data_IF_972809387952
#
_entry.id   IF_972809387952
#
_cell.length_a   1.000
_cell.length_b   1.000
_cell.length_c   1.000
_cell.angle_alpha   90.00
_cell.angle_beta   90.00
_cell.angle_gamma   90.00
#
_symmetry.space_group_name_H-M   'P 1'
#
loop_
_entity.id
_entity.type
_entity.pdbx_description
1 polymer ?
#
# COMPACT_ATOMS: atom_id res chain seq x y z
N UNK A 1 6.83 0.08 -24.17
CA UNK A 1 7.93 1.45 -23.95
C UNK A 1 8.31 1.52 -22.85
N UNK A 2 8.97 1.01 -21.85
CA UNK A 2 8.96 1.16 -20.46
C UNK A 2 9.62 2.51 -20.03
N UNK A 3 8.65 3.46 -19.53
CA UNK A 3 8.49 4.83 -19.53
C UNK A 3 9.41 5.01 -18.26
N UNK A 4 9.93 3.65 -17.17
CA UNK A 4 10.59 3.99 -16.11
C UNK A 4 12.14 3.88 -16.50
N UNK A 5 12.23 2.85 -17.40
CA UNK A 5 13.79 2.52 -18.49
C UNK A 5 14.32 4.30 -18.99
N UNK A 6 13.04 5.06 -19.76
CA UNK A 6 13.62 5.47 -20.84
C UNK A 6 13.80 6.99 -19.34
N UNK A 7 13.04 7.25 -18.34
CA UNK A 7 13.76 7.90 -16.95
C UNK A 7 14.81 8.03 -16.62
N UNK A 8 15.03 6.59 -16.46
CA UNK A 8 16.81 6.30 -16.10
C UNK A 8 18.01 6.26 -16.63
N UNK A 9 17.50 6.36 -18.39
CA UNK A 9 18.50 6.67 -19.40
C UNK A 9 19.12 8.03 -19.53
N UNK A 10 17.40 8.43 -20.01
CA UNK A 10 17.69 10.29 -20.27
C UNK A 10 17.67 10.78 -19.17
N UNK A 11 17.60 10.84 -17.79
CA UNK A 11 18.04 11.81 -16.17
C UNK A 11 19.66 12.41 -16.18
N UNK A 12 20.40 11.61 -17.19
CA UNK A 12 22.03 11.90 -17.03
C UNK A 12 22.04 12.57 -18.30
N UNK A 13 21.11 12.63 -18.99
CA UNK A 13 21.98 13.43 -20.65
C UNK A 13 21.20 14.79 -19.99
N UNK A 14 19.62 14.70 -19.50
CA UNK A 14 18.67 15.87 -19.54
C UNK A 14 19.49 16.90 -18.00
N UNK A 15 20.37 15.82 -17.21
CA UNK A 15 20.89 16.65 -16.14
C UNK A 15 22.39 17.48 -16.73
N UNK A 16 22.78 17.05 -17.99
CA UNK A 16 24.16 17.92 -18.19
C UNK A 16 23.57 19.40 -19.17
N UNK A 17 22.40 19.48 -19.34
CA UNK A 17 21.51 20.43 -20.13
C UNK A 17 20.71 21.14 -19.28
N UNK A 18 19.94 20.96 -18.62
CA UNK A 18 18.44 21.50 -17.88
C UNK A 18 19.11 22.55 -16.67
N UNK A 19 18.63 23.78 -16.28
CA UNK A 19 19.12 24.60 -15.06
C UNK A 19 17.96 23.71 -13.64
N UNK A 20 18.13 24.09 -12.98
CA UNK A 20 18.05 23.42 -11.13
C UNK A 20 16.63 23.61 -11.72
N UNK A 21 16.58 24.50 -11.74
CA UNK A 21 14.55 24.42 -11.75
C UNK A 21 13.98 24.30 -13.16
N UNK A 22 14.39 23.62 -14.36
CA UNK A 22 13.82 22.85 -14.98
C UNK A 22 13.98 21.27 -14.33
N UNK A 23 15.18 20.79 -13.62
CA UNK A 23 14.98 19.61 -13.22
C UNK A 23 13.84 19.52 -11.84
N UNK A 24 13.83 20.79 -11.30
CA UNK A 24 12.63 20.55 -10.03
C UNK A 24 11.59 20.79 -10.43
N UNK A 25 11.15 21.60 -12.07
CA UNK A 25 9.63 21.26 -12.46
C UNK A 25 9.23 20.42 -12.63
N UNK A 26 10.72 18.97 -13.72
CA UNK A 26 10.29 17.74 -14.18
C UNK A 26 10.01 17.14 -13.08
N UNK A 27 10.62 16.95 -11.80
CA UNK A 27 10.24 16.16 -10.60
C UNK A 27 9.06 16.51 -10.12
N UNK A 28 9.03 17.87 -9.83
CA UNK A 28 7.73 18.04 -9.55
C UNK A 28 6.36 17.73 -10.24
N UNK A 29 6.26 17.88 -11.61
CA UNK A 29 5.14 17.44 -12.67
C UNK A 29 5.20 15.99 -12.74
N UNK A 30 6.44 15.07 -12.65
CA UNK A 30 6.12 13.39 -11.95
C UNK A 30 5.92 13.22 -10.93
N UNK A 31 5.85 14.00 -10.34
CA UNK A 31 5.70 13.72 -8.83
C UNK A 31 4.15 14.26 -8.78
N UNK A 32 3.58 15.52 -9.73
CA UNK A 32 1.77 15.02 -9.18
C UNK A 32 0.80 14.28 -10.27
N UNK A 33 1.81 13.52 -10.87
CA UNK A 33 0.74 12.03 -11.90
C UNK A 33 1.00 10.72 -10.78
N UNK A 34 1.99 10.93 -10.39
CA UNK A 34 2.26 9.56 -9.76
C UNK A 34 2.46 9.48 -7.49
N UNK A 35 1.02 9.74 -7.45
CA UNK A 35 0.54 9.88 -6.52
C UNK A 35 0.57 8.21 -5.58
N UNK A 36 0.91 7.19 -6.17
CA UNK A 36 0.72 6.02 -5.78
C UNK A 36 2.14 5.27 -5.42
N UNK A 37 2.78 5.78 -5.69
CA UNK A 37 4.46 5.10 -5.27
C UNK A 37 5.68 6.19 -4.68
N UNK A 38 4.99 6.78 -3.77
CA UNK A 38 5.76 7.51 -2.79
C UNK A 38 7.09 7.00 -2.41
N UNK A 39 7.51 5.99 -1.97
CA UNK A 39 8.30 4.93 -1.92
C UNK A 39 9.81 4.76 -2.62
N UNK A 40 9.54 4.99 -4.40
CA UNK A 40 10.50 5.36 -4.73
C UNK A 40 11.07 6.66 -4.58
N UNK A 41 10.26 7.76 -4.88
CA UNK A 41 10.49 9.06 -4.93
C UNK A 41 11.41 10.05 -3.64
N UNK A 42 11.21 8.74 -2.35
CA UNK A 42 12.01 8.59 -1.84
C UNK A 42 13.68 8.48 -1.44
N UNK A 43 13.39 7.03 -1.91
CA UNK A 43 14.78 6.57 -2.08
C UNK A 43 15.81 7.06 -3.05
N UNK A 44 14.77 7.83 -4.13
CA UNK A 44 15.83 8.73 -5.30
C UNK A 44 16.37 9.71 -4.17
N UNK A 45 15.20 10.07 -3.81
CA UNK A 45 16.28 11.97 -3.00
C UNK A 45 16.84 11.59 -2.05
N UNK A 46 17.08 10.37 -0.93
CA UNK A 46 17.43 10.10 0.04
C UNK A 46 18.88 9.73 -1.11
N UNK A 47 19.23 9.35 -2.14
CA UNK A 47 20.53 8.79 -2.71
C UNK A 47 20.98 9.78 -3.34
N UNK A 48 20.25 11.43 -3.27
CA UNK A 48 21.02 12.59 -4.03
C UNK A 48 20.67 13.41 -2.85
N UNK A 49 20.91 13.36 -1.67
CA UNK A 49 20.79 13.88 -0.60
C UNK A 49 20.19 15.23 0.12
N UNK A 50 18.94 14.82 -0.63
CA UNK A 50 17.63 16.00 -0.51
C UNK A 50 17.09 16.23 0.41
N UNK A 51 17.51 16.57 1.82
CA UNK A 51 16.62 16.30 2.78
C UNK A 51 15.63 17.03 3.01
N UNK A 52 15.57 18.17 2.25
CA UNK A 52 14.71 19.40 2.36
C UNK A 52 13.21 18.71 1.28
N UNK A 53 13.40 17.95 0.22
CA UNK A 53 12.47 17.04 -0.45
C UNK A 53 12.04 16.62 0.04
N UNK A 54 13.35 15.39 0.69
CA UNK A 54 12.97 14.20 1.66
C UNK A 54 11.83 14.64 2.65
N UNK A 55 11.80 15.39 3.06
CA UNK A 55 11.11 16.15 4.22
C UNK A 55 9.60 16.45 4.01
N UNK A 56 9.27 17.29 3.09
CA UNK A 56 8.44 17.68 1.96
C UNK A 56 7.52 16.70 1.82
N UNK A 57 8.17 16.00 1.02
CA UNK A 57 7.56 14.76 0.36
C UNK A 57 6.83 13.74 1.71
N UNK A 58 7.55 12.85 2.68
CA UNK A 58 6.94 12.38 3.61
C UNK A 58 5.98 12.94 4.56
N UNK A 59 6.00 13.96 4.91
CA UNK A 59 4.97 14.89 5.66
C UNK A 59 3.59 15.23 4.64
N UNK A 60 3.63 14.87 3.26
CA UNK A 60 2.38 14.75 2.08
C UNK A 60 1.90 13.39 2.47
N UNK A 61 3.24 12.24 1.65
CA UNK A 61 2.94 10.85 2.06
C UNK A 61 1.85 10.79 3.15
N UNK A 62 2.04 11.57 4.47
CA UNK A 62 2.12 10.98 5.51
C UNK A 62 0.54 11.45 5.89
N UNK A 63 0.36 12.84 5.23
CA UNK A 63 -1.32 13.12 5.27
C UNK A 63 -1.92 12.48 4.26
N UNK A 64 -1.54 11.54 3.11
CA UNK A 64 -2.29 11.05 2.26
C UNK A 64 -2.50 9.53 3.29
N UNK A 65 -1.77 8.81 3.97
CA UNK A 65 -2.17 7.57 4.79
C UNK A 65 -2.92 8.19 5.86
N UNK A 66 -2.80 9.57 6.44
CA UNK A 66 -3.90 9.63 7.15
C UNK A 66 -5.24 9.89 6.66
N UNK A 67 -5.64 10.29 5.87
CA UNK A 67 -6.57 10.73 4.89
C UNK A 67 -7.30 9.00 4.65
N UNK A 68 -6.68 7.99 4.79
CA UNK A 68 -6.84 6.92 4.30
C UNK A 68 -7.08 6.17 5.41
N UNK A 69 -6.84 6.37 6.74
CA UNK A 69 -6.91 5.79 7.57
C UNK A 69 -5.98 5.08 8.59
N UNK A 70 -4.64 5.26 7.94
CA UNK A 70 -3.60 4.21 7.73
C UNK A 70 -2.64 4.98 9.01
N UNK A 71 -3.13 5.34 9.82
CA UNK A 71 -2.28 5.88 11.01
C UNK A 71 -0.87 5.55 11.15
N UNK A 72 -0.47 4.23 11.46
CA UNK A 72 0.35 3.71 11.83
C UNK A 72 2.00 3.91 10.58
N UNK A 73 1.16 3.65 9.56
CA UNK A 73 1.78 3.77 7.98
C UNK A 73 2.18 5.69 8.02
N UNK A 74 1.04 6.53 8.65
CA UNK A 74 1.08 8.07 8.46
C UNK A 74 2.16 8.46 9.51
N UNK A 75 2.15 7.76 10.81
CA UNK A 75 3.32 8.16 12.06
C UNK A 75 4.67 8.01 11.32
N UNK A 76 4.86 6.79 10.09
CA UNK A 76 6.08 6.52 10.31
C UNK A 76 6.45 7.60 9.19
N UNK A 77 5.85 7.83 8.05
CA UNK A 77 6.01 9.19 7.07
C UNK A 77 6.50 9.84 7.76
N UNK A 78 5.56 10.50 8.96
CA UNK A 78 5.57 12.15 9.29
C UNK A 78 6.99 11.91 10.30
N UNK A 79 7.97 11.18 11.15
CA UNK A 79 8.68 10.76 11.52
C UNK A 79 9.92 10.83 10.80
N UNK A 80 9.73 10.23 9.92
CA UNK A 80 10.82 10.09 9.02
C UNK A 80 11.16 11.84 7.80
N UNK A 81 9.55 11.90 7.87
CA UNK A 81 9.79 13.61 7.53
C UNK A 81 10.31 14.42 8.54
N UNK A 82 10.77 14.48 9.88
CA UNK A 82 10.63 15.32 10.96
C UNK A 82 12.08 15.07 10.88
N UNK A 83 12.79 13.62 10.65
CA UNK A 83 14.27 13.55 11.12
C UNK A 83 14.72 14.41 9.80
N UNK A 84 14.39 14.45 8.33
CA UNK A 84 14.67 15.02 7.20
C UNK A 84 14.51 16.20 7.68
N UNK A 85 13.46 17.31 8.10
CA UNK A 85 13.68 18.30 8.51
C UNK A 85 14.28 18.78 9.18
N UNK A 86 14.79 18.15 10.44
CA UNK A 86 15.63 18.77 11.82
C UNK A 86 17.26 18.16 11.10
N UNK A 87 17.52 17.87 10.44
CA UNK A 87 18.61 17.62 9.86
C UNK A 87 19.24 19.03 8.88
N UNK A 88 18.05 19.97 8.30
CA UNK A 88 17.98 20.48 7.83
C UNK A 88 17.81 22.02 8.25
N UNK A 89 17.57 21.95 9.51
CA UNK A 89 16.43 22.95 10.51
C UNK A 89 15.25 23.77 9.43
N UNK A 90 14.54 23.30 8.45
CA UNK A 90 13.90 23.29 8.22
C UNK A 90 12.17 23.55 9.91
N UNK A 91 11.94 24.60 10.29
CA UNK A 91 11.34 24.61 11.56
C UNK A 91 9.67 25.32 10.76
N UNK A 92 9.45 24.87 9.90
CA UNK A 92 8.09 24.90 9.10
C UNK A 92 7.31 23.82 8.48
N UNK A 93 8.43 22.83 7.98
CA UNK A 93 8.07 21.50 8.48
C UNK A 93 8.40 20.42 9.25
N UNK A 94 9.43 20.91 10.12
CA UNK A 94 9.49 19.96 11.64
C UNK A 94 7.52 20.51 12.37
N UNK A 95 7.61 21.69 12.18
CA UNK A 95 6.05 22.46 12.77
C UNK A 95 5.08 21.32 12.31
N UNK A 96 4.72 21.41 11.09
CA UNK A 96 3.98 20.59 10.25
C UNK A 96 3.66 19.01 10.84
N UNK A 97 4.97 18.31 10.84
CA UNK A 97 5.28 16.76 11.04
C UNK A 97 4.99 16.52 12.66
N UNK A 98 5.45 17.47 13.92
CA UNK A 98 4.96 17.91 15.01
C UNK A 98 3.76 17.53 14.93
N UNK A 99 2.84 18.48 14.73
CA UNK A 99 1.56 19.08 15.04
C UNK A 99 0.27 17.38 14.32
N UNK A 100 1.20 17.11 13.22
CA UNK A 100 0.18 16.16 12.53
C UNK A 100 0.26 14.56 13.46
N UNK A 101 1.82 14.14 13.98
CA UNK A 101 1.83 13.31 14.75
C UNK A 101 1.11 13.39 16.15
N UNK A 102 1.16 14.46 16.79
CA UNK A 102 0.08 14.87 17.71
C UNK A 102 -1.36 14.41 17.29
N UNK A 103 -1.34 14.67 16.48
CA UNK A 103 -3.09 14.91 15.93
C UNK A 103 -3.52 13.68 15.28
N UNK A 104 -2.62 12.42 15.04
CA UNK A 104 -2.76 11.16 14.73
C UNK A 104 -2.91 10.15 15.99
N UNK A 105 -1.83 10.45 16.70
CA UNK A 105 -1.82 9.70 18.17
C UNK A 105 -3.52 9.14 18.76
N UNK A 106 -4.18 10.28 18.78
CA UNK A 106 -5.73 9.54 19.27
C UNK A 106 -6.09 8.36 18.35
N UNK A 107 -6.27 8.86 16.81
CA UNK A 107 -6.37 7.89 15.67
C UNK A 107 -6.06 6.19 16.18
N UNK A 108 -4.14 6.42 16.19
CA UNK A 108 -3.71 5.11 16.22
C UNK A 108 -4.04 4.29 17.92
N UNK A 109 -4.36 5.32 18.84
CA UNK A 109 -5.72 4.39 20.14
C UNK A 109 -6.58 4.02 20.11
N UNK A 110 -7.28 4.58 19.34
CA UNK A 110 -8.95 4.30 18.45
C UNK A 110 -9.10 3.08 17.61
N UNK A 111 -8.04 2.68 16.77
CA UNK A 111 -7.87 1.48 15.63
C UNK A 111 -8.63 0.01 16.64
N UNK A 112 -9.29 -0.56 15.95
CA UNK A 112 -9.94 -1.80 16.69
C UNK A 112 -9.19 -2.72 16.36
N UNK A 113 -9.11 -3.74 17.08
CA UNK A 113 -7.77 -5.46 17.08
C UNK A 113 -7.98 -6.05 18.54
N UNK A 114 -6.99 -7.11 18.20
CA UNK A 114 -6.67 -8.20 19.33
C UNK A 114 -5.56 -7.65 20.09
N UNK A 115 -6.06 -7.72 21.68
CA UNK A 115 -4.90 -7.68 22.82
C UNK A 115 -3.34 -7.34 21.86
N UNK A 116 -3.23 -8.42 20.93
CA UNK A 116 -1.45 -7.48 20.45
C UNK A 116 -1.48 -6.14 19.70
N UNK A 117 -2.64 -5.74 19.05
CA UNK A 117 -2.49 -5.09 18.09
C UNK A 117 -2.39 -3.84 19.48
N UNK A 118 -3.14 -3.93 20.17
CA UNK A 118 -3.50 -2.95 21.76
C UNK A 118 -2.02 -2.18 21.63
N UNK A 119 -1.41 -3.16 22.36
CA UNK A 119 -0.20 -2.93 22.86
C UNK A 119 0.36 -2.43 21.90
N UNK A 120 0.96 -2.72 20.71
CA UNK A 120 1.51 -1.91 19.65
C UNK A 120 1.06 -0.62 19.53
N UNK A 121 -0.60 -0.15 19.23
CA UNK A 121 -0.87 0.95 19.17
C UNK A 121 -0.60 2.10 20.32
N UNK A 122 -1.23 1.61 21.49
CA UNK A 122 -0.14 2.03 22.51
C UNK A 122 1.54 2.66 22.69
N UNK A 123 1.85 1.75 22.36
CA UNK A 123 3.94 1.77 21.89
C UNK A 123 3.56 2.93 20.30
N UNK A 124 3.34 2.84 19.69
CA UNK A 124 2.70 3.62 18.30
C UNK A 124 2.78 5.25 19.01
N UNK A 125 1.44 4.97 19.81
CA UNK A 125 1.02 6.38 20.09
C UNK A 125 1.92 7.01 20.62
N UNK A 126 2.29 6.37 22.07
CA UNK A 126 3.61 6.69 22.97
C UNK A 126 4.97 7.52 22.07
N UNK A 127 5.34 6.76 21.76
CA UNK A 127 6.19 7.40 20.18
C UNK A 127 6.21 8.83 19.74
N UNK A 128 4.47 8.65 19.20
CA UNK A 128 4.61 9.63 18.31
C UNK A 128 4.32 11.05 19.27
N UNK A 129 4.17 10.56 20.32
CA UNK A 129 3.72 11.54 21.61
C UNK A 129 5.15 12.17 21.82
N UNK A 130 6.02 11.48 21.91
CA UNK A 130 7.31 11.91 22.79
C UNK A 130 8.25 12.80 21.14
N UNK A 131 8.22 11.89 19.99
CA UNK A 131 8.72 12.51 19.01
C UNK A 131 7.74 14.21 18.96
N UNK A 132 6.70 14.25 18.92
CA UNK A 132 6.04 15.99 18.68
C UNK A 132 6.80 16.86 19.59
N UNK A 133 6.66 15.85 21.36
CA UNK A 133 7.14 16.63 22.23
C UNK A 133 8.60 17.19 21.84
N UNK A 134 9.48 16.58 21.38
CA UNK A 134 10.50 16.97 21.49
C UNK A 134 10.77 18.34 20.29
N UNK A 135 9.93 18.21 18.79
CA UNK A 135 9.67 18.99 17.52
C UNK A 135 9.15 19.90 18.65
N UNK A 136 8.34 20.16 19.35
CA UNK A 136 8.09 21.47 20.14
C UNK A 136 9.08 22.00 21.18
N UNK A 137 9.46 21.51 21.82
CA UNK A 137 10.33 21.86 22.39
C UNK A 137 11.63 22.92 21.50
N UNK A 138 11.85 22.11 20.30
CA UNK A 138 12.95 22.58 19.47
C UNK A 138 12.38 24.06 19.18
N UNK A 139 11.15 24.00 18.95
CA UNK A 139 10.31 24.99 18.04
C UNK A 139 9.98 26.19 19.32
N UNK A 140 10.25 26.09 20.66
CA UNK A 140 9.87 26.92 21.43
C UNK A 140 8.40 26.83 21.75
N UNK A 141 7.99 25.87 21.60
CA UNK A 141 6.37 25.89 21.57
C UNK A 141 6.09 25.00 23.11
N UNK A 142 6.32 25.51 24.44
CA UNK A 142 6.33 24.86 25.59
C UNK A 142 4.77 23.78 26.19
N UNK A 143 3.82 24.82 25.71
CA UNK A 143 3.06 24.36 26.33
C UNK A 143 2.33 22.95 25.02
N UNK A 144 2.65 23.10 24.37
CA UNK A 144 2.33 21.89 22.75
C UNK A 144 3.24 20.79 23.41
N UNK A 145 4.71 20.76 23.53
CA UNK A 145 5.99 19.77 24.11
C UNK A 145 4.96 19.52 25.46
N UNK A 146 4.66 20.19 26.43
CA UNK A 146 3.83 19.72 27.54
C UNK A 146 2.96 18.51 27.74
N UNK A 147 1.63 19.10 26.99
CA UNK A 147 0.75 18.42 26.48
C UNK A 147 1.08 16.86 25.58
N UNK A 148 2.01 16.72 24.70
CA UNK A 148 2.31 15.75 23.85
C UNK A 148 3.29 14.86 25.13
N UNK A 149 4.13 15.53 26.41
CA UNK A 149 4.85 14.41 27.04
C UNK A 149 3.56 13.84 27.88
N UNK A 150 2.30 14.78 28.28
CA UNK A 150 1.38 14.18 29.29
C UNK A 150 0.58 13.24 28.58
N UNK A 151 0.66 13.39 27.40
CA UNK A 151 0.04 11.75 26.36
C UNK A 151 0.87 10.32 26.51
N UNK A 152 1.92 10.94 26.24
CA UNK A 152 2.87 10.00 26.15
C UNK A 152 2.90 9.37 27.65
N UNK A 153 2.88 9.78 28.59
CA UNK A 153 2.61 8.93 30.04
C UNK A 153 1.67 8.86 30.28
N UNK A 154 0.30 9.20 29.96
CA UNK A 154 -0.86 8.11 29.57
C UNK A 154 -0.66 6.93 29.53
N UNK A 155 0.17 7.09 28.16
CA UNK A 155 0.12 4.89 27.10
C UNK A 155 1.46 4.87 27.86
N UNK A 156 2.28 4.98 28.76
CA UNK A 156 3.29 4.40 29.59
C UNK A 156 2.26 3.70 30.54
N UNK A 157 1.22 4.37 31.70
CA UNK A 157 1.06 4.38 32.94
C UNK A 157 -0.54 2.71 31.61
N UNK A 158 -0.93 3.21 30.56
CA UNK A 158 -1.69 2.07 29.99
C UNK A 158 -0.99 0.82 30.09
N UNK A 159 0.42 1.10 29.24
CA UNK A 159 1.18 0.22 28.89
C UNK A 159 1.56 -0.82 30.37
N UNK A 160 1.77 -0.36 31.45
CA UNK A 160 2.46 -0.99 32.44
C UNK A 160 1.31 -1.45 33.11
N UNK A 161 -0.46 -0.93 32.87
CA UNK A 161 -1.75 -1.28 33.82
C UNK A 161 -1.66 -3.41 32.95
N UNK A 162 -1.16 -3.27 31.71
CA UNK A 162 -1.59 -4.16 30.88
C UNK A 162 -0.15 -5.44 30.96
N UNK A 163 0.99 -4.60 30.84
CA UNK A 163 1.97 -5.64 31.09
C UNK A 163 2.45 -6.10 32.83
N UNK A 164 1.55 -5.77 33.32
CA UNK A 164 1.97 -5.77 35.01
C UNK A 164 3.47 -5.51 35.27
N UNK A 165 3.91 -4.29 35.31
CA UNK A 165 4.86 -3.58 35.30
C UNK A 165 6.34 -3.72 34.45
N UNK A 166 5.67 -4.52 33.09
CA UNK A 166 6.97 -5.00 32.79
C UNK A 166 7.18 -3.65 31.52
N UNK A 167 8.44 -3.61 31.49
CA UNK A 167 8.64 -2.29 30.08
C UNK A 167 8.45 -2.83 29.02
N UNK A 168 7.31 -2.31 28.20
CA UNK A 168 7.40 -2.73 26.90
C UNK A 168 8.75 -1.70 25.87
N UNK A 169 9.20 -2.19 25.34
CA UNK A 169 10.93 -1.67 24.77
C UNK A 169 10.12 -1.75 23.49
N UNK A 170 11.22 -0.87 22.22
CA UNK A 170 10.91 -1.04 20.75
C UNK A 170 11.37 -2.36 20.41
N UNK A 171 12.43 -3.26 20.85
CA UNK A 171 12.59 -4.48 21.13
C UNK A 171 10.97 -5.47 21.03
N UNK A 172 10.50 -5.29 22.09
CA UNK A 172 9.21 -5.76 21.91
C UNK A 172 8.15 -5.68 20.97
N UNK A 173 8.11 -4.43 20.48
CA UNK A 173 7.16 -4.23 19.49
C UNK A 173 7.98 -4.81 18.21
N UNK A 174 9.07 -5.08 18.01
CA UNK A 174 9.50 -5.42 16.82
C UNK A 174 9.46 -6.96 16.61
N UNK A 175 9.56 -7.38 17.89
CA UNK A 175 9.36 -9.20 17.93
C UNK A 175 8.25 -9.57 17.91
N UNK A 176 6.97 -8.48 18.06
CA UNK A 176 5.52 -9.29 18.31
C UNK A 176 5.01 -8.80 16.89
N UNK A 177 5.94 -7.52 16.01
CA UNK A 177 5.83 -7.27 14.75
C UNK A 177 6.04 -8.51 13.95
N UNK A 178 7.28 -8.94 14.57
CA UNK A 178 7.72 -10.00 13.46
C UNK A 178 6.63 -11.38 13.94
N UNK A 179 6.11 -11.64 14.81
CA UNK A 179 4.94 -12.80 15.36
C UNK A 179 4.01 -12.45 14.51
N UNK A 180 3.50 -10.90 14.37
CA UNK A 180 2.22 -11.10 13.93
C UNK A 180 2.38 -11.25 12.18
N UNK A 181 3.39 -11.12 11.81
CA UNK A 181 3.69 -10.96 10.31
C UNK A 181 3.80 -12.79 10.30
N UNK A 182 4.81 -13.59 10.75
CA UNK A 182 4.91 -14.78 11.21
C UNK A 182 3.66 -16.09 11.13
N UNK A 183 3.10 -15.33 11.85
CA UNK A 183 1.60 -15.81 12.28
C UNK A 183 0.13 -15.58 10.66
N UNK A 184 1.11 -14.68 9.63
CA UNK A 184 -0.13 -14.02 9.08
C UNK A 184 -1.26 -12.96 9.16
N UNK A 185 -1.15 -12.65 10.86
CA UNK A 185 -1.82 -11.51 11.11
C UNK A 185 -1.35 -10.53 9.88
N UNK A 186 -2.59 -9.85 9.45
CA UNK A 186 -2.63 -8.49 9.22
C UNK A 186 -1.50 -7.74 9.56
N UNK A 187 -0.25 -7.61 9.13
CA UNK A 187 0.67 -6.20 9.52
C UNK A 187 -0.02 -4.77 9.82
N UNK A 188 0.15 -4.25 10.60
CA UNK A 188 -0.73 -3.19 11.30
C UNK A 188 -0.30 -1.92 10.55
N UNK A 189 1.00 -2.17 10.02
CA UNK A 189 1.97 -1.09 8.96
C UNK A 189 1.62 -1.03 7.39
N UNK A 190 1.42 -1.75 6.89
CA UNK A 190 0.98 -2.76 5.71
C UNK A 190 -0.54 -2.43 5.00
N UNK A 191 -1.34 -2.63 5.74
CA UNK A 191 -2.91 -2.86 5.20
C UNK A 191 -3.08 -1.33 5.46
N UNK A 192 -3.43 -0.56 4.54
CA UNK A 192 -4.45 0.07 4.81
C UNK A 192 -5.91 0.08 5.44
N UNK A 193 -6.42 0.77 5.95
CA UNK A 193 -7.46 0.87 6.88
C UNK A 193 -8.41 -0.78 6.65
N UNK A 194 -8.44 -1.49 8.01
CA UNK A 194 -9.73 -2.31 8.04
C UNK A 194 -10.86 -1.05 8.36
N UNK A 195 -11.45 -0.46 6.60
CA UNK A 195 -12.17 0.17 6.48
C UNK A 195 -13.66 -0.08 7.55
N UNK A 196 -14.11 0.60 8.40
CA UNK A 196 -15.44 0.39 9.43
C UNK A 196 -16.26 -0.36 8.17
N UNK A 197 -16.68 -1.64 8.55
CA UNK A 197 -18.05 -1.84 8.27
C UNK A 197 -18.84 -1.72 7.34
N UNK A 198 -18.97 -1.02 6.52
CA UNK A 198 -20.54 0.02 6.42
C UNK A 198 -19.99 0.57 4.99
N UNK A 199 -18.83 1.05 4.44
CA UNK A 199 -18.51 1.05 2.69
C UNK A 199 -18.09 0.27 1.88
N UNK A 200 -18.95 0.12 0.85
CA UNK A 200 -18.32 -1.07 -0.33
C UNK A 200 -16.89 -0.86 -1.05
N UNK A 201 -15.91 -0.02 -0.15
CA UNK A 201 -14.78 0.50 -1.23
C UNK A 201 -14.19 -0.92 -0.65
N UNK A 202 -14.19 -1.64 -0.12
CA UNK A 202 -13.91 -3.21 0.04
C UNK A 202 -13.98 -3.97 -0.89
N UNK A 203 -15.01 -4.05 -2.24
CA UNK A 203 -15.26 -4.57 -3.42
C UNK A 203 -14.30 -4.24 -4.60
N UNK A 204 -12.98 -3.53 -4.51
CA UNK A 204 -12.56 -3.36 -5.39
C UNK A 204 -11.07 -3.71 -5.41
N UNK A 205 -10.72 -4.38 -6.47
CA UNK A 205 -9.82 -5.89 -6.54
C UNK A 205 -8.42 -4.46 -6.33
N UNK A 206 -7.18 -4.81 -5.79
CA UNK A 206 -6.39 -4.25 -5.84
C UNK A 206 -5.82 -3.83 -7.36
N UNK A 207 -5.18 -2.61 -7.64
CA UNK A 207 -5.31 -2.40 -8.70
C UNK A 207 -3.41 -2.85 -9.11
N UNK A 208 -2.61 -3.13 -8.19
CA UNK A 208 -1.41 -4.03 -8.01
C UNK A 208 -1.54 -5.23 -8.06
N UNK A 209 -2.73 -5.97 -7.92
CA UNK A 209 -2.73 -7.24 -7.94
C UNK A 209 -3.67 -7.24 -9.55
N UNK A 210 -4.37 -6.69 -10.51
CA UNK A 210 -4.59 -6.76 -11.51
C UNK A 210 -3.71 -5.96 -12.67
N UNK A 211 -2.52 -5.45 -12.60
CA UNK A 211 -1.06 -4.80 -13.38
C UNK A 211 -0.20 -6.60 -13.32
N UNK A 212 -0.02 -6.99 -11.99
CA UNK A 212 0.99 -7.98 -11.76
C UNK A 212 0.16 -9.16 -12.57
N UNK A 213 -1.27 -9.47 -12.59
CA UNK A 213 -1.86 -10.49 -13.26
C UNK A 213 -2.01 -10.07 -14.89
N UNK A 214 -1.97 -8.66 -15.47
CA UNK A 214 -1.11 -8.46 -17.26
C UNK A 214 -0.10 -8.50 -17.62
N UNK A 215 0.92 -8.30 -16.90
CA UNK A 215 2.39 -8.24 -16.78
C UNK A 215 2.62 -9.90 -16.90
N UNK A 216 2.16 -11.14 -15.98
CA UNK A 216 2.08 -12.31 -16.05
C UNK A 216 1.59 -12.78 -16.97
N UNK A 217 0.53 -12.64 -17.07
CA UNK A 217 -0.72 -13.38 -18.85
C UNK A 217 -0.21 -12.92 -19.93
N UNK A 218 0.55 -11.85 -20.27
CA UNK A 218 1.19 -11.00 -21.31
C UNK A 218 2.28 -11.78 -21.51
N UNK A 219 3.38 -12.18 -20.57
CA UNK A 219 4.54 -12.76 -20.82
C UNK A 219 4.40 -14.30 -21.41
N UNK A 220 3.29 -14.99 -20.75
CA UNK A 220 2.96 -16.45 -20.67
C UNK A 220 2.42 -16.46 -22.37
N UNK A 221 1.49 -15.58 -22.61
CA UNK A 221 0.71 -15.45 -24.08
C UNK A 221 1.94 -14.89 -25.00
N UNK A 222 3.12 -14.23 -24.78
CA UNK A 222 4.20 -13.08 -25.45
C UNK A 222 2.85 -12.13 -26.21
N UNK A 223 2.28 -11.52 -25.33
CA UNK A 223 1.78 -10.62 -25.75
C UNK A 223 1.86 -9.24 -24.97
N UNK A 224 1.44 -7.89 -25.52
CA UNK A 224 1.59 -6.75 -24.87
C UNK A 224 0.82 -6.83 -22.92
N UNK A 225 1.03 -5.95 -21.98
CA UNK A 225 -0.04 -6.51 -21.08
C UNK A 225 -1.26 -5.87 -21.19
N UNK A 226 -1.11 -4.53 -22.41
CA UNK A 226 -2.60 -3.85 -22.46
C UNK A 226 -3.21 -5.21 -23.21
N UNK A 227 -3.07 -5.72 -23.97
CA UNK A 227 -3.72 -6.48 -25.00
C UNK A 227 -3.82 -7.67 -23.52
N UNK A 228 -3.49 -8.75 -22.77
CA UNK A 228 -3.63 -9.19 -21.78
C UNK A 228 -4.70 -8.65 -20.71
N UNK A 229 -4.56 -7.62 -20.44
CA UNK A 229 -5.69 -7.00 -20.01
C UNK A 229 -7.03 -7.08 -20.43
N UNK A 230 -7.47 -7.34 -21.95
CA UNK A 230 -8.74 -7.48 -22.54
C UNK A 230 -9.10 -8.89 -22.31
N UNK A 231 -8.16 -9.91 -21.77
CA UNK A 231 -8.43 -11.52 -21.63
C UNK A 231 -8.88 -11.80 -20.11
N UNK A 232 -8.61 -10.94 -19.27
CA UNK A 232 -9.36 -10.65 -17.76
C UNK A 232 -10.73 -9.79 -17.48
N UNK A 233 -11.60 -10.66 -17.37
CA UNK A 233 -12.75 -10.21 -17.13
C UNK A 233 -13.01 -10.62 -15.66
N UNK A 234 -13.56 -9.27 -15.03
CA UNK A 234 -14.40 -9.47 -13.66
C UNK A 234 -15.19 -9.92 -13.89
N UNK A 235 -15.73 -10.63 -12.79
CA UNK A 235 -17.30 -11.45 -12.79
C UNK A 235 -17.33 -11.17 -11.13
N UNK A 236 -18.58 -10.45 -10.86
CA UNK A 236 -19.77 -9.78 -9.82
C UNK A 236 -19.90 -11.42 -9.68
N UNK A 237 -19.66 -12.59 -8.91
CA UNK A 237 -20.72 -13.28 -8.30
C UNK A 237 -20.58 -12.84 -6.50
N UNK A 238 -21.90 -12.08 -6.06
CA UNK A 238 -22.45 -12.49 -4.53
C UNK A 238 -21.77 -13.04 -3.87
N UNK A 239 -21.61 -14.44 -4.23
CA UNK A 239 -21.43 -15.55 -3.34
C UNK A 239 -20.21 -15.65 -3.34
N UNK A 240 -19.23 -15.32 -4.21
CA UNK A 240 -17.74 -15.61 -4.14
C UNK A 240 -16.83 -14.76 -4.04
N UNK A 241 -16.05 -13.41 -3.36
CA UNK A 241 -15.07 -12.69 -3.51
C UNK A 241 -14.42 -12.71 -4.38
N UNK A 242 -14.22 -11.66 -5.70
CA UNK A 242 -13.31 -11.43 -6.40
C UNK A 242 -12.90 -12.86 -7.54
N UNK A 243 -13.68 -12.65 -8.27
CA UNK A 243 -13.74 -14.03 -9.24
C UNK A 243 -13.15 -13.20 -10.51
N UNK A 244 -12.06 -13.85 -11.31
CA UNK A 244 -11.73 -13.07 -12.65
C UNK A 244 -11.80 -14.24 -13.51
N UNK A 245 -11.94 -14.35 -14.75
CA UNK A 245 -12.17 -15.20 -15.79
C UNK A 245 -11.12 -14.56 -16.68
N UNK A 246 -10.50 -15.78 -17.22
CA UNK A 246 -9.24 -15.40 -18.11
C UNK A 246 -9.17 -16.14 -19.38
N UNK A 247 -9.30 -15.62 -20.76
CA UNK A 247 -9.77 -16.06 -21.46
C UNK A 247 -8.11 -16.10 -22.10
N UNK A 248 -7.61 -17.70 -22.80
CA UNK A 248 -6.68 -18.06 -23.22
C UNK A 248 -6.63 -18.45 -24.65
N UNK A 249 -5.85 -17.83 -25.60
CA UNK A 249 -6.41 -18.40 -27.05
C UNK A 249 -6.48 -19.97 -26.90
N UNK A 250 -7.11 -20.58 -27.65
CA UNK A 250 -7.29 -21.99 -28.20
C UNK A 250 -8.06 -22.69 -27.30
N UNK A 251 -8.41 -22.14 -26.28
CA UNK A 251 -9.35 -22.57 -25.07
C UNK A 251 -10.64 -22.01 -25.27
N UNK A 252 -11.67 -23.22 -25.27
CA UNK A 252 -13.33 -22.80 -25.50
C UNK A 252 -13.57 -22.68 -24.31
N UNK A 253 -12.92 -22.31 -22.89
CA UNK A 253 -13.61 -22.12 -22.07
C UNK A 253 -12.28 -21.36 -21.21
N UNK A 254 -12.90 -20.03 -20.49
CA UNK A 254 -12.26 -19.30 -19.39
C UNK A 254 -11.60 -20.31 -18.29
N UNK A 255 -10.51 -19.76 -17.99
CA UNK A 255 -10.02 -19.85 -16.56
C UNK A 255 -10.71 -19.30 -15.72
N UNK A 256 -10.95 -20.05 -14.18
CA UNK A 256 -11.48 -18.94 -13.23
C UNK A 256 -10.62 -18.53 -12.60
N UNK A 257 -9.60 -17.66 -11.90
CA UNK A 257 -9.38 -17.56 -10.47
C UNK A 257 -9.65 -17.01 -9.62
N UNK A 258 -10.62 -17.46 -8.25
CA UNK A 258 -11.02 -17.11 -7.33
C UNK A 258 -10.22 -16.75 -6.13
N UNK A 259 -10.03 -15.29 -5.96
CA UNK A 259 -8.65 -14.57 -4.83
C UNK A 259 -9.64 -15.04 -3.92
N UNK A 260 -8.72 -14.88 -2.42
CA UNK A 260 -9.14 -14.82 -1.09
C UNK A 260 -9.51 -13.17 -0.82
N UNK A 261 -10.31 -12.76 -0.21
CA UNK A 261 -10.76 -11.62 0.61
C UNK A 261 -10.09 -11.73 1.98
N UNK A 262 -9.21 -10.52 2.52
CA UNK A 262 -8.68 -9.61 1.74
C UNK A 262 -7.24 -10.06 0.36
N UNK A 263 -7.16 -10.04 -0.30
CA UNK A 263 -6.20 -10.71 -1.09
C UNK A 263 -4.67 -10.54 -0.40
N UNK A 264 -3.96 -11.47 -0.41
CA UNK A 264 -2.78 -11.31 0.43
C UNK A 264 -1.61 -11.37 -0.41
N UNK A 265 -1.01 -10.90 -0.02
CA UNK A 265 0.71 -10.46 -0.59
C UNK A 265 1.19 -11.74 -1.36
N UNK A 266 1.25 -12.89 -0.31
CA UNK A 266 1.61 -14.55 -0.78
C UNK A 266 0.66 -14.39 -2.33
N UNK A 267 -0.56 -14.79 -1.90
CA UNK A 267 -1.62 -14.94 -3.54
C UNK A 267 -1.06 -14.15 -4.67
N UNK A 268 -0.86 -12.49 -4.03
CA UNK A 268 -0.05 -11.89 -5.42
C UNK A 268 1.43 -12.01 -6.04
N UNK A 269 2.05 -12.42 -5.19
CA UNK A 269 3.47 -13.28 -5.34
C UNK A 269 3.22 -14.32 -6.06
N UNK A 270 2.64 -15.43 -5.84
CA UNK A 270 2.01 -16.51 -6.31
C UNK A 270 1.75 -16.86 -7.85
N UNK A 271 1.04 -14.95 -8.05
CA UNK A 271 0.47 -15.36 -9.46
C UNK A 271 1.19 -15.11 -10.55
N UNK A 272 2.62 -14.46 -10.01
CA UNK A 272 3.44 -14.15 -11.03
C UNK A 272 4.13 -15.82 -11.95
N UNK A 273 4.14 -16.40 -10.88
CA UNK A 273 4.78 -18.48 -10.81
C UNK A 273 3.09 -18.78 -11.38
N UNK A 274 2.07 -18.89 -11.44
CA UNK A 274 0.90 -19.29 -12.04
C UNK A 274 1.48 -19.15 -13.45
N UNK A 275 1.24 -20.55 -14.38
CA UNK A 275 1.57 -20.78 -15.62
C UNK A 275 -0.26 -20.85 -16.13
N UNK A 276 -0.82 -20.19 -15.96
CA UNK A 276 -2.41 -19.74 -16.48
C UNK A 276 -2.48 -20.17 -18.45
N UNK A 277 -1.49 -20.52 -18.73
CA UNK A 277 -1.56 -20.58 -20.71
C UNK A 277 -1.01 -22.00 -20.14
N UNK A 278 -0.94 -22.51 -18.65
CA UNK A 278 -0.78 -23.93 -19.18
C UNK A 278 -1.99 -25.23 -19.32
N UNK A 279 -1.40 -26.51 -19.69
CA UNK A 279 -2.62 -27.20 -20.25
C UNK A 279 -3.42 -27.61 -18.69
N UNK A 280 -2.50 -27.83 -17.33
CA UNK A 280 -3.25 -27.74 -15.92
C UNK A 280 -4.05 -27.12 -15.51
N UNK A 281 -3.96 -25.47 -15.82
CA UNK A 281 -4.68 -24.48 -15.68
C UNK A 281 -5.96 -24.21 -16.25
N UNK A 282 -5.78 -24.52 -17.65
CA UNK A 282 -6.91 -24.09 -18.80
C UNK A 282 -8.37 -24.27 -18.17
N UNK A 283 -9.04 -23.55 -18.55
CA UNK A 283 -10.62 -24.02 -17.96
C UNK A 283 -11.01 -24.67 -16.80
N UNK A 284 -9.99 -24.36 -15.70
CA UNK A 284 -10.37 -24.82 -14.08
C UNK A 284 -10.59 -23.72 -13.68
N UNK A 285 -11.22 -23.80 -12.52
CA UNK A 285 -11.33 -23.28 -11.00
C UNK A 285 -9.60 -22.91 -10.61
N UNK A 286 -9.40 -21.98 -10.33
CA UNK A 286 -8.29 -22.37 -9.69
C UNK A 286 -8.32 -21.16 -8.66
N UNK A 287 -7.91 -21.54 -7.45
CA UNK A 287 -8.53 -20.57 -5.93
C UNK A 287 -7.10 -20.67 -5.24
N UNK A 288 -6.70 -19.50 -4.33
CA UNK A 288 -5.78 -19.69 -3.86
C UNK A 288 -5.88 -20.56 -2.01
N UNK A 289 -4.86 -21.29 -1.86
CA UNK A 289 -5.41 -22.00 -0.44
C UNK A 289 -4.04 -21.02 0.20
N UNK A 290 -4.98 -20.56 1.59
CA UNK A 290 -4.16 -19.54 2.37
C UNK A 290 -2.88 -20.65 3.54
N UNK A 291 -3.73 -21.85 4.00
CA UNK A 291 -2.88 -22.68 4.52
C UNK A 291 -1.49 -23.67 4.29
N UNK A 292 -1.75 -24.13 2.97
CA UNK A 292 -0.83 -24.70 2.10
C UNK A 292 0.23 -23.38 1.45
N UNK A 293 -0.68 -22.25 0.77
CA UNK A 293 0.43 -20.64 0.25
C UNK A 293 0.49 -21.25 -1.47
N UNK A 294 -0.43 -22.43 -1.67
CA UNK A 294 -0.71 -22.82 -3.34
C UNK A 294 -1.65 -22.51 -4.00
N UNK A 295 -1.76 -22.53 -5.19
CA UNK A 295 -3.33 -22.56 -6.07
C UNK A 295 -3.39 -23.41 -6.30
N UNK A 296 -5.04 -23.85 -5.96
CA UNK A 296 -5.79 -25.41 -6.07
C UNK A 296 -6.14 -25.28 -7.68
N UNK A 297 -6.51 -26.58 -8.15
CA UNK A 297 -7.03 -26.46 -8.95
C UNK A 297 -8.45 -27.81 -8.72
N UNK A 298 -9.32 -27.22 -9.06
CA UNK A 298 -10.27 -27.81 -9.13
C UNK A 298 -10.34 -28.38 -10.46
N UNK A 299 -11.12 -30.00 -10.46
CA UNK A 299 -11.13 -30.58 -11.45
C UNK A 299 -12.27 -30.22 -12.31
N UNK A 300 -13.15 -30.09 -11.64
CA UNK A 300 -14.20 -29.33 -12.45
C UNK A 300 -14.49 -28.31 -13.39
N UNK A 301 -14.22 -28.33 -15.11
CA UNK A 301 -14.35 -27.24 -16.04
C UNK A 301 -15.23 -26.23 -15.22
N UNK A 302 -14.41 -24.88 -14.99
CA UNK A 302 -15.08 -23.65 -14.87
C UNK A 302 -16.77 -23.69 -15.25
N UNK A 303 -17.60 -23.81 -14.68
CA UNK A 303 -19.44 -23.62 -14.94
C UNK A 303 -19.49 -22.29 -15.63
N UNK A 304 -19.83 -22.28 -17.18
CA UNK A 304 -19.87 -21.30 -18.25
C UNK A 304 -20.81 -20.22 -17.39
N UNK A 305 -20.76 -19.38 -16.98
CA UNK A 305 -21.01 -18.10 -16.55
C UNK A 305 -22.33 -17.36 -17.39
N UNK A 306 -23.46 -17.78 -17.08
CA UNK A 306 -24.45 -17.30 -18.07
C UNK A 306 -24.10 -16.00 -18.85
N UNK A 307 -24.73 -16.02 -20.01
CA UNK A 307 -24.20 -14.38 -21.04
C UNK A 307 -25.36 -13.64 -20.36
N UNK A 308 -25.96 -14.06 -19.64
CA UNK A 308 -27.53 -12.90 -19.20
C UNK A 308 -26.79 -11.05 -19.01
N UNK A 309 -25.05 -11.30 -18.80
CA UNK A 309 -24.83 -10.03 -17.83
C UNK A 309 -23.89 -9.62 -18.73
N UNK A 310 -23.83 -10.06 -20.63
CA UNK A 310 -23.44 -9.41 -21.70
C UNK A 310 -23.67 -8.13 -21.94
N UNK A 311 -22.74 -6.82 -21.85
CA UNK A 311 -23.87 -5.77 -22.52
C UNK A 311 -23.54 -6.03 -24.21
N UNK A 312 -24.90 -5.42 -24.64
CA UNK A 312 -25.04 -5.57 -25.34
C UNK A 312 -24.16 -5.44 -26.98
N UNK A 313 -23.70 -5.53 -27.31
CA UNK A 313 -22.60 -5.55 -28.71
C UNK A 313 -23.52 -4.05 -29.28
N UNK A 314 -23.03 -2.97 -29.20
CA UNK A 314 -22.92 -1.82 -30.05
C UNK A 314 -21.81 -0.83 -29.88
N UNK A 315 -21.37 -1.22 -30.40
CA UNK A 315 -20.26 -0.05 -31.14
C UNK A 315 -19.25 -0.31 -32.18
N UNK A 316 -20.02 -1.35 -33.64
CA UNK A 316 -18.77 -1.71 -34.73
C UNK A 316 -19.94 -1.66 -35.69
N UNK A 317 -19.88 0.03 -36.34
CA UNK A 317 -20.49 0.20 -37.57
C UNK A 317 -20.80 1.50 -37.31
N UNK A 318 -20.11 2.29 -37.84
CA UNK A 318 -19.99 3.39 -38.55
C UNK A 318 -18.39 4.31 -39.23
N UNK A 319 -18.03 3.91 -40.16
CA UNK A 319 -16.88 3.83 -40.53
C UNK A 319 -16.32 3.76 -42.12
N UNK A 320 -17.59 3.92 -42.96
CA UNK A 320 -17.30 3.42 -44.63
C UNK A 320 -17.73 4.51 -45.35
N UNK A 321 -17.28 5.95 -45.64
CA UNK A 321 -18.29 7.28 -46.34
C UNK A 321 -17.02 7.92 -46.67
#
# INVERSE_FOLDING_TARGET
MDYNAMLLVELPEARRCADEAAVTRICATVAHAVTEQASFRYEALWRIDDQDAVARICVSAGRTFASRGSFGTAASFYRRGLRAAQAVDDRRVIARAASALAALAPGIERETGAFTHELLRLHNARTAYRDAAEAFDLLGRDQAAVRSREHATWCDARLDDRLGGKPFTDADAHELLDQLIEDGAPCPYLEGSAVPAGTDVADELPSALLEALEVALGAQLREPADQASHRIRRVRDRRRPWSLEITVPGTPVPTLLVLPRPATAGATAALADLDLAGEASRGHELSWDRAARTWQIHGRPAPRLSTADRPPASYEAEGQG
#
